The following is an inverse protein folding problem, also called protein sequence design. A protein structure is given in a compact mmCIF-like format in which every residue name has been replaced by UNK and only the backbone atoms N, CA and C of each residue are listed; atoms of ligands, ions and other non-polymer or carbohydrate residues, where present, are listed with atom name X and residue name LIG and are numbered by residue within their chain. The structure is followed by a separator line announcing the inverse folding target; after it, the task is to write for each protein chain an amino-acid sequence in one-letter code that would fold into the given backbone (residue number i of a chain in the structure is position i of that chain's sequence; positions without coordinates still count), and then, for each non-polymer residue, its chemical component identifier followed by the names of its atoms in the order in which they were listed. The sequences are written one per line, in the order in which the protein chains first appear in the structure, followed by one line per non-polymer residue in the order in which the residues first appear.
data_IF_989252378060
#
_entry.id   IF_989252378060
#
_cell.length_a   1.000
_cell.length_b   1.000
_cell.length_c   1.000
_cell.angle_alpha   90.00
_cell.angle_beta   90.00
_cell.angle_gamma   90.00
#
_symmetry.space_group_name_H-M   'P 1'
#
loop_
_entity.id
_entity.type
_entity.pdbx_description
1 polymer ?
#
# COMPACT_ATOMS: atom_id res chain seq x y z
N UNK A 1 41.81 20.56 31.57
CA UNK A 1 42.15 21.41 29.73
C UNK A 1 40.84 21.39 29.22
N UNK A 2 40.30 22.75 29.45
CA UNK A 2 39.27 23.37 28.52
C UNK A 2 38.97 23.27 26.82
N UNK A 3 38.28 22.47 25.92
CA UNK A 3 37.79 22.69 24.69
C UNK A 3 36.91 23.56 24.84
N UNK A 4 37.07 24.60 24.46
CA UNK A 4 35.72 25.47 23.67
C UNK A 4 34.47 25.30 22.72
N UNK A 5 33.54 25.29 22.53
CA UNK A 5 32.77 25.05 21.53
C UNK A 5 32.86 26.38 20.25
N UNK A 6 33.10 25.81 19.01
CA UNK A 6 32.77 26.88 17.91
C UNK A 6 31.45 26.96 17.83
N UNK A 7 31.37 28.17 16.82
CA UNK A 7 29.65 29.10 17.01
C UNK A 7 28.87 28.53 15.93
N UNK A 8 27.42 28.62 16.58
CA UNK A 8 26.45 28.64 16.34
C UNK A 8 26.49 29.46 14.79
N UNK A 9 26.13 28.87 13.74
CA UNK A 9 25.89 29.71 12.18
C UNK A 9 24.40 29.55 12.23
N UNK A 10 23.94 31.12 12.62
CA UNK A 10 22.45 31.58 12.03
C UNK A 10 22.82 32.86 11.23
N UNK A 11 22.49 32.59 9.62
CA UNK A 11 22.38 33.42 9.06
C UNK A 11 21.13 32.94 7.88
N UNK A 12 19.71 33.60 8.76
CA UNK A 12 19.26 35.09 8.07
C UNK A 12 18.67 34.99 6.78
N UNK A 13 17.75 35.00 6.08
CA UNK A 13 17.03 34.66 5.32
C UNK A 13 16.99 36.70 4.92
N UNK A 14 17.31 37.29 3.60
CA UNK A 14 16.91 38.37 2.84
C UNK A 14 15.55 38.45 2.20
N UNK A 15 14.53 39.04 2.29
CA UNK A 15 13.29 38.82 2.19
C UNK A 15 13.53 40.04 0.26
N UNK A 16 12.90 40.33 -0.60
CA UNK A 16 13.18 40.57 -1.96
C UNK A 16 12.94 42.04 -2.01
N UNK A 17 13.57 43.20 -2.12
CA UNK A 17 13.17 44.34 -1.77
C UNK A 17 12.83 44.32 -3.59
N UNK A 18 11.28 45.23 -3.68
CA UNK A 18 10.60 45.65 -4.83
C UNK A 18 11.90 46.72 -5.03
N UNK A 19 12.06 47.12 -6.44
CA UNK A 19 12.10 48.42 -7.31
C UNK A 19 11.33 48.05 -8.37
N UNK A 20 10.68 49.67 -8.20
CA UNK A 20 9.61 49.97 -9.41
C UNK A 20 10.12 50.65 -10.34
N UNK A 21 10.52 50.05 -11.67
CA UNK A 21 10.71 50.86 -12.56
C UNK A 21 9.76 50.57 -13.67
N UNK A 22 9.55 51.34 -14.35
CA UNK A 22 8.06 51.66 -15.23
C UNK A 22 7.99 51.00 -16.61
N UNK A 23 6.95 50.56 -17.39
CA UNK A 23 6.17 49.82 -18.15
C UNK A 23 6.77 50.89 -19.48
N UNK A 24 7.83 50.45 -20.73
CA UNK A 24 8.07 51.20 -21.55
C UNK A 24 7.11 50.26 -22.64
N UNK A 25 6.98 51.77 -23.78
CA UNK A 25 5.83 51.00 -24.81
C UNK A 25 5.51 49.95 -25.09
N UNK A 26 4.32 49.68 -25.90
CA UNK A 26 4.19 48.49 -26.80
C UNK A 26 4.20 48.83 -28.14
N UNK A 27 5.60 48.22 -28.72
CA UNK A 27 6.09 48.15 -29.92
C UNK A 27 5.51 47.25 -30.50
N UNK A 28 4.58 46.73 -31.33
CA UNK A 28 3.84 45.73 -31.77
C UNK A 28 4.83 45.84 -33.10
N UNK A 29 5.44 44.46 -32.90
CA UNK A 29 6.46 43.51 -33.86
C UNK A 29 5.37 42.49 -34.56
N UNK A 30 5.54 42.11 -35.82
CA UNK A 30 4.16 41.18 -36.64
C UNK A 30 4.77 39.80 -35.77
N UNK A 31 3.82 39.18 -35.50
CA UNK A 31 3.76 37.71 -35.14
C UNK A 31 4.68 36.65 -36.75
N UNK A 32 5.39 36.52 -36.41
CA UNK A 32 6.44 35.66 -36.87
C UNK A 32 5.20 34.20 -36.81
N UNK A 33 4.96 33.50 -38.04
CA UNK A 33 4.48 32.48 -37.92
C UNK A 33 5.08 31.39 -37.31
N UNK A 34 4.50 31.09 -36.20
CA UNK A 34 4.99 29.24 -35.33
C UNK A 34 5.28 28.41 -36.70
N UNK A 35 6.20 27.81 -36.36
CA UNK A 35 6.70 26.94 -37.77
C UNK A 35 5.33 25.37 -37.06
N UNK A 36 4.30 25.02 -37.43
CA UNK A 36 3.60 23.90 -37.84
C UNK A 36 4.69 23.14 -37.90
N UNK A 37 5.03 22.27 -36.24
CA UNK A 37 5.95 21.15 -36.29
C UNK A 37 5.03 20.03 -37.21
N UNK A 38 5.03 19.96 -38.77
CA UNK A 38 4.48 18.86 -39.31
C UNK A 38 4.76 17.47 -38.07
N UNK A 39 3.68 16.44 -37.79
CA UNK A 39 3.52 15.44 -36.74
C UNK A 39 4.71 14.43 -37.71
N UNK A 40 6.27 14.39 -37.32
CA UNK A 40 6.50 12.88 -37.52
C UNK A 40 5.69 12.08 -36.95
N UNK A 41 5.23 11.04 -38.24
CA UNK A 41 4.95 9.97 -38.30
C UNK A 41 5.44 9.19 -36.89
N UNK A 42 5.10 9.16 -35.78
CA UNK A 42 5.43 8.00 -34.68
C UNK A 42 5.28 6.68 -34.98
N UNK A 43 6.81 5.79 -34.99
CA UNK A 43 6.64 4.79 -35.90
C UNK A 43 5.60 4.02 -34.60
N UNK A 44 4.72 3.27 -34.97
CA UNK A 44 5.06 2.02 -33.94
C UNK A 44 5.07 1.56 -32.83
N UNK A 45 5.44 2.01 -31.48
CA UNK A 45 6.05 0.84 -30.28
C UNK A 45 4.81 0.12 -30.40
N UNK A 46 4.44 -1.09 -30.76
CA UNK A 46 3.80 -1.85 -30.89
C UNK A 46 4.17 -2.36 -29.21
N UNK A 47 3.59 -2.57 -28.11
CA UNK A 47 4.05 -2.57 -26.46
C UNK A 47 3.70 -4.13 -27.25
N UNK A 48 5.14 -5.21 -26.54
CA UNK A 48 4.57 -6.27 -26.43
C UNK A 48 3.78 -6.52 -25.81
N UNK A 49 2.48 -6.89 -26.02
CA UNK A 49 1.48 -7.78 -25.26
C UNK A 49 2.41 -8.58 -24.29
N UNK A 50 2.00 -8.32 -22.61
CA UNK A 50 2.10 -9.33 -21.77
C UNK A 50 1.85 -10.88 -22.21
N UNK A 51 3.06 -11.56 -22.89
CA UNK A 51 2.60 -12.97 -23.01
C UNK A 51 2.24 -13.27 -21.59
N UNK A 52 0.98 -13.30 -20.67
CA UNK A 52 0.71 -14.29 -19.66
C UNK A 52 0.81 -15.91 -20.44
N UNK A 53 2.51 -16.72 -20.03
CA UNK A 53 1.86 -17.96 -19.94
C UNK A 53 0.79 -18.62 -19.68
N UNK A 54 0.06 -19.13 -20.53
CA UNK A 54 -1.02 -19.39 -19.86
C UNK A 54 -0.84 -20.75 -18.79
N UNK A 55 -0.73 -20.77 -17.68
CA UNK A 55 -0.80 -21.33 -16.55
C UNK A 55 -1.47 -22.81 -16.86
N UNK A 56 -0.25 -23.66 -17.42
CA UNK A 56 -0.78 -24.99 -17.47
C UNK A 56 -1.71 -25.70 -16.39
N UNK A 57 -3.00 -25.50 -16.46
CA UNK A 57 -3.75 -26.15 -15.75
C UNK A 57 -3.24 -28.02 -15.73
N UNK A 58 -2.89 -28.03 -14.36
CA UNK A 58 -1.82 -28.67 -14.46
C UNK A 58 -3.08 -30.43 -14.05
N UNK A 59 -2.91 -30.80 -15.15
CA UNK A 59 -3.20 -32.35 -15.02
C UNK A 59 -3.40 -33.07 -13.91
N UNK A 60 -4.01 -33.53 -12.80
CA UNK A 60 -4.05 -34.05 -11.90
C UNK A 60 -3.19 -35.59 -11.97
N UNK A 61 -2.03 -35.34 -11.58
CA UNK A 61 -0.88 -36.29 -11.44
C UNK A 61 -1.49 -37.85 -11.25
N UNK A 62 -1.54 -38.21 -11.86
CA UNK A 62 -2.25 -40.11 -11.31
C UNK A 62 -0.62 -40.27 -10.81
N UNK A 63 -0.43 -40.48 -9.84
CA UNK A 63 0.65 -40.91 -9.01
C UNK A 63 1.22 -42.26 -10.00
N UNK A 64 2.22 -42.10 -10.42
CA UNK A 64 3.05 -43.01 -10.99
C UNK A 64 3.38 -44.19 -9.97
N UNK A 65 2.95 -45.56 -9.85
CA UNK A 65 3.76 -46.24 -9.05
C UNK A 65 5.51 -46.21 -9.34
N UNK A 66 6.35 -46.24 -7.98
CA UNK A 66 7.48 -45.80 -7.49
C UNK A 66 8.26 -46.78 -8.34
N UNK A 67 9.19 -46.91 -9.13
CA UNK A 67 10.32 -47.67 -10.08
C UNK A 67 10.58 -48.68 -8.74
N UNK A 68 10.62 -49.85 -9.57
CA UNK A 68 11.54 -51.32 -8.51
C UNK A 68 13.14 -50.76 -8.19
N UNK A 69 13.39 -50.17 -8.76
CA UNK A 69 14.79 -49.77 -8.47
C UNK A 69 15.42 -49.06 -6.79
N UNK A 70 13.62 -48.22 -6.41
CA UNK A 70 13.16 -48.27 -5.03
C UNK A 70 12.92 -49.04 -4.54
N UNK A 71 12.87 -50.41 -4.41
CA UNK A 71 12.67 -52.38 -3.71
C UNK A 71 14.39 -52.53 -3.62
N UNK A 72 15.31 -51.96 -4.05
CA UNK A 72 16.53 -52.59 -3.99
C UNK A 72 16.61 -52.09 -2.06
N UNK A 73 16.51 -53.33 -1.74
CA UNK A 73 16.96 -53.55 -0.12
C UNK A 73 18.31 -53.27 0.07
N UNK A 74 18.69 -51.36 0.43
CA UNK A 74 20.30 -51.27 0.09
C UNK A 74 21.10 -51.98 1.01
N UNK A 75 22.20 -53.17 0.66
CA UNK A 75 22.84 -54.06 1.87
C UNK A 75 23.36 -52.86 2.07
N UNK A 76 22.81 -53.13 4.18
CA UNK A 76 23.74 -51.89 4.98
C UNK A 76 25.39 -52.26 5.04
N UNK A 77 25.89 -51.30 4.14
CA UNK A 77 27.02 -51.19 4.38
C UNK A 77 27.40 -51.18 5.29
N UNK A 78 28.51 -52.07 6.16
CA UNK A 78 29.09 -52.29 7.59
C UNK A 78 30.19 -50.92 7.69
N UNK A 79 29.56 -50.17 8.44
CA UNK A 79 30.18 -48.54 8.88
C UNK A 79 31.52 -49.03 9.14
N UNK A 80 32.50 -49.02 8.84
CA UNK A 80 33.81 -49.24 8.75
C UNK A 80 34.12 -48.37 10.48
N UNK A 81 33.96 -48.79 12.04
CA UNK A 81 34.46 -47.83 12.72
C UNK A 81 35.56 -47.49 12.92
N UNK A 82 35.79 -46.10 12.37
CA UNK A 82 37.35 -45.75 12.91
C UNK A 82 38.00 -45.80 14.45
N UNK A 83 38.98 -46.37 15.05
CA UNK A 83 39.30 -46.21 16.15
C UNK A 83 39.47 -45.22 16.92
N UNK A 84 39.68 -44.30 15.94
CA UNK A 84 40.45 -42.81 15.85
C UNK A 84 39.10 -41.92 16.34
N UNK A 85 37.78 -42.45 15.89
CA UNK A 85 36.64 -41.48 16.72
C UNK A 85 35.82 -41.69 17.59
N UNK A 86 35.90 -41.27 18.86
CA UNK A 86 35.39 -41.33 20.17
C UNK A 86 34.35 -40.60 20.03
N UNK A 87 32.87 -41.01 20.94
CA UNK A 87 32.14 -40.34 21.00
C UNK A 87 32.19 -39.50 22.44
N UNK A 88 32.68 -38.29 22.54
CA UNK A 88 32.26 -37.33 23.86
C UNK A 88 31.69 -36.28 23.91
N UNK A 89 30.21 -36.48 24.86
CA UNK A 89 29.35 -35.70 24.86
C UNK A 89 29.60 -34.97 25.73
N UNK A 90 29.45 -33.28 25.62
CA UNK A 90 29.70 -32.64 26.70
C UNK A 90 27.94 -32.65 27.42
N UNK A 91 28.36 -32.54 28.89
CA UNK A 91 27.07 -32.55 30.10
C UNK A 91 26.67 -30.41 30.09
N UNK A 92 25.72 -30.23 29.28
CA UNK A 92 25.29 -28.70 29.69
C UNK A 92 24.50 -28.68 30.63
N UNK A 93 24.46 -29.29 32.39
CA UNK A 93 24.28 -29.02 33.08
C UNK A 93 24.53 -27.95 33.72
N UNK A 94 24.09 -27.34 34.98
CA UNK A 94 24.29 -26.65 35.52
C UNK A 94 25.93 -26.99 36.40
N UNK A 95 27.09 -26.13 36.14
CA UNK A 95 28.50 -26.26 36.73
C UNK A 95 29.09 -26.82 35.84
N UNK A 96 28.41 -27.45 34.51
CA UNK A 96 29.29 -28.38 33.81
C UNK A 96 30.30 -27.99 32.82
N UNK A 97 30.00 -28.00 31.41
CA UNK A 97 30.43 -27.73 29.91
C UNK A 97 29.52 -26.16 29.88
N UNK A 98 31.03 -25.44 29.44
CA UNK A 98 29.91 -24.11 28.82
C UNK A 98 28.83 -24.35 28.19
N UNK A 99 27.61 -23.67 28.46
CA UNK A 99 26.13 -23.70 27.83
C UNK A 99 26.63 -23.63 26.12
N UNK A 100 25.83 -24.19 25.27
CA UNK A 100 25.62 -24.12 24.18
C UNK A 100 24.92 -22.41 23.41
N UNK A 101 25.03 -22.53 22.48
CA UNK A 101 24.39 -20.66 21.85
C UNK A 101 22.99 -20.83 21.65
N UNK A 102 22.43 -20.16 23.02
CA UNK A 102 21.00 -19.84 22.99
C UNK A 102 20.36 -19.26 21.76
N UNK A 103 19.17 -19.75 21.73
CA UNK A 103 18.15 -18.16 20.78
C UNK A 103 17.87 -17.66 22.38
N UNK A 104 18.65 -16.31 22.25
CA UNK A 104 18.51 -15.34 23.15
C UNK A 104 17.10 -14.27 22.83
N UNK A 105 16.01 -14.44 21.62
CA UNK A 105 15.73 -13.22 21.69
C UNK A 105 14.59 -12.81 22.35
N UNK A 106 14.01 -13.39 23.85
CA UNK A 106 13.52 -13.07 24.83
C UNK A 106 13.74 -11.83 25.50
N UNK A 107 15.52 -12.16 26.13
CA UNK A 107 16.18 -11.88 26.70
C UNK A 107 16.76 -10.65 26.37
N UNK A 108 17.18 -10.86 24.86
CA UNK A 108 18.14 -9.29 24.20
C UNK A 108 17.59 -8.03 24.68
N UNK A 109 18.39 -7.26 25.38
CA UNK A 109 17.81 -5.98 25.43
C UNK A 109 17.59 -5.00 24.09
N UNK A 110 16.31 -4.79 23.82
CA UNK A 110 15.94 -4.30 22.46
C UNK A 110 16.03 -2.75 22.68
N UNK A 111 16.08 -2.24 21.06
CA UNK A 111 16.30 -0.96 20.94
C UNK A 111 15.12 0.34 21.52
N UNK A 112 15.16 1.05 22.28
CA UNK A 112 13.97 2.10 22.79
C UNK A 112 13.04 1.45 21.71
N UNK A 113 12.68 2.12 20.52
CA UNK A 113 11.89 2.31 19.52
C UNK A 113 11.07 0.65 19.54
N UNK A 114 11.64 -0.32 19.70
CA UNK A 114 10.99 -2.04 19.70
C UNK A 114 10.03 -1.86 21.17
N UNK A 115 11.11 -1.80 21.90
CA UNK A 115 9.97 -1.83 23.28
C UNK A 115 9.40 -0.54 23.53
N UNK A 116 9.28 0.94 23.30
CA UNK A 116 8.32 1.87 23.23
C UNK A 116 6.59 1.21 22.73
N UNK A 117 7.24 0.25 21.03
CA UNK A 117 5.92 -0.03 20.45
C UNK A 117 5.34 -1.25 20.96
N UNK A 118 6.34 -2.40 21.77
CA UNK A 118 5.42 -3.47 22.44
C UNK A 118 5.06 -2.66 23.68
N UNK A 119 5.68 -2.06 24.79
CA UNK A 119 4.91 -1.27 25.71
C UNK A 119 3.44 -0.31 25.15
N UNK A 120 3.72 0.20 24.39
CA UNK A 120 2.22 0.73 23.89
C UNK A 120 1.05 -0.36 23.31
N UNK A 121 1.70 -1.65 22.79
CA UNK A 121 0.63 -2.77 22.72
C UNK A 121 0.17 -2.96 23.54
N UNK A 122 1.01 -3.64 24.97
CA UNK A 122 0.46 -4.08 26.37
C UNK A 122 -0.68 -3.72 27.02
N UNK A 123 -0.39 -1.73 26.56
CA UNK A 123 -1.06 -0.89 27.49
C UNK A 123 -2.31 -0.96 27.32
N UNK A 124 -2.09 -0.76 25.43
CA UNK A 124 -3.89 -1.18 24.78
C UNK A 124 -4.36 -2.29 25.38
N UNK A 125 -4.19 -3.34 26.13
CA UNK A 125 -4.55 -4.30 26.24
C UNK A 125 -4.97 -4.38 27.39
N UNK A 126 -4.46 -3.94 28.74
CA UNK A 126 -4.39 -4.06 29.91
C UNK A 126 -5.27 -2.85 30.27
N UNK A 127 -5.45 -1.42 29.77
CA UNK A 127 -6.61 -0.48 30.18
C UNK A 127 -7.35 -1.16 29.50
N UNK A 128 -9.09 -0.22 30.42
CA UNK A 128 -9.78 -0.27 29.99
C UNK A 128 -10.20 0.84 28.79
N UNK A 129 -10.19 0.03 27.54
CA UNK A 129 -10.87 0.98 26.25
C UNK A 129 -12.18 1.06 26.24
N UNK A 130 -12.68 2.16 25.66
CA UNK A 130 -13.80 2.97 25.59
C UNK A 130 -14.54 1.95 24.20
N UNK A 131 -15.67 1.62 24.61
CA UNK A 131 -15.94 1.43 23.24
C UNK A 131 -16.58 2.02 22.14
N UNK A 132 -16.97 3.14 22.03
CA UNK A 132 -16.15 4.07 20.57
C UNK A 132 -14.50 3.83 20.27
N UNK A 133 -14.06 3.60 20.91
CA UNK A 133 -12.42 3.42 20.14
C UNK A 133 -12.08 2.08 20.23
N UNK A 134 -12.77 1.23 20.89
CA UNK A 134 -12.90 -0.59 20.73
C UNK A 134 -13.13 -1.02 19.53
N UNK A 135 -14.79 -0.30 19.10
CA UNK A 135 -14.98 -0.95 17.43
C UNK A 135 -14.23 -1.05 16.31
N UNK A 136 -12.93 -0.19 16.26
CA UNK A 136 -12.36 -0.56 15.28
C UNK A 136 -10.92 -1.51 15.87
N UNK A 137 -11.19 -1.82 16.47
CA UNK A 137 -10.53 -3.77 17.63
C UNK A 137 -11.21 -5.02 16.57
N UNK A 138 -12.72 -4.59 16.06
CA UNK A 138 -13.71 -5.81 15.72
C UNK A 138 -13.61 -5.15 14.22
N UNK A 139 -13.29 -5.94 13.68
CA UNK A 139 -13.30 -5.93 12.33
C UNK A 139 -14.18 -7.18 11.22
N UNK A 140 -14.19 -6.62 10.25
CA UNK A 140 -14.89 -8.08 9.51
C UNK A 140 -13.84 -8.76 9.04
N UNK A 141 -14.10 -10.37 8.89
CA UNK A 141 -13.47 -11.51 8.66
C UNK A 141 -12.93 -11.33 7.42
N UNK A 142 -11.87 -12.53 7.63
CA UNK A 142 -11.23 -12.33 6.17
C UNK A 142 -11.97 -12.56 5.04
N UNK A 143 -13.08 -13.98 5.04
CA UNK A 143 -13.36 -14.35 3.33
C UNK A 143 -14.72 -12.89 3.27
N UNK A 144 -15.15 -12.32 4.22
CA UNK A 144 -16.06 -11.27 3.31
C UNK A 144 -15.06 -9.83 3.37
N UNK A 145 -14.18 -9.75 3.48
CA UNK A 145 -13.20 -8.85 3.62
C UNK A 145 -12.34 -9.17 2.16
N UNK A 146 -12.29 -9.83 1.59
CA UNK A 146 -11.91 -10.80 -0.05
C UNK A 146 -13.13 -9.95 -1.01
N UNK A 147 -13.97 -10.61 -0.62
CA UNK A 147 -15.63 -10.30 -1.49
C UNK A 147 -15.20 -8.86 -1.61
N UNK A 148 -14.96 -8.09 -0.59
CA UNK A 148 -15.18 -6.48 -0.56
C UNK A 148 -14.33 -5.71 -1.53
N UNK A 149 -13.34 -6.74 -1.17
CA UNK A 149 -11.84 -5.60 -2.05
C UNK A 149 -12.08 -6.37 -3.25
N UNK A 150 -12.55 -7.84 -3.82
CA UNK A 150 -12.08 -8.26 -5.10
C UNK A 150 -13.92 -7.01 -6.02
N UNK A 151 -14.79 -6.49 -5.76
CA UNK A 151 -15.59 -6.00 -5.58
C UNK A 151 -14.91 -4.62 -5.84
N UNK A 152 -13.96 -3.84 -4.60
CA UNK A 152 -13.71 -2.49 -4.83
C UNK A 152 -12.82 -2.46 -5.64
N UNK A 153 -12.16 -3.42 -6.51
CA UNK A 153 -11.02 -3.37 -7.20
C UNK A 153 -11.19 -3.07 -8.62
N UNK A 154 -12.59 -3.32 -9.09
CA UNK A 154 -13.56 -3.39 -10.11
C UNK A 154 -13.47 -1.60 -10.51
N UNK A 155 -13.65 -1.38 -9.42
CA UNK A 155 -13.77 0.66 -9.21
C UNK A 155 -13.02 1.68 -8.72
N UNK A 156 -11.25 0.94 -8.92
CA UNK A 156 -10.51 2.06 -8.93
C UNK A 156 -10.25 2.95 -9.83
N UNK A 157 -9.97 4.34 -8.88
CA UNK A 157 -10.11 5.59 -9.81
C UNK A 157 -8.59 5.32 -10.95
N UNK A 158 -8.73 6.05 -11.58
CA UNK A 158 -7.28 6.08 -12.75
C UNK A 158 -6.59 6.73 -11.89
N UNK A 159 -5.09 5.26 -12.26
CA UNK A 159 -3.98 6.16 -12.43
C UNK A 159 -3.49 7.65 -12.88
N UNK A 160 -2.31 8.36 -12.29
CA UNK A 160 -2.05 9.09 -13.16
C UNK A 160 -1.05 8.91 -14.37
N UNK A 161 -0.77 7.91 -14.62
CA UNK A 161 -0.57 7.39 -15.76
C UNK A 161 -1.52 7.02 -16.85
N UNK A 162 -2.34 6.67 -16.74
CA UNK A 162 -3.79 6.13 -17.50
C UNK A 162 -4.56 7.42 -17.57
N UNK A 163 -4.58 8.22 -16.99
CA UNK A 163 -5.08 10.01 -16.84
C UNK A 163 -4.33 10.58 -17.53
N UNK A 164 -3.18 10.58 -17.82
CA UNK A 164 -2.47 11.46 -19.02
C UNK A 164 -2.51 11.00 -20.66
N UNK A 165 -2.48 9.25 -20.47
CA UNK A 165 -2.54 8.80 -21.47
C UNK A 165 -4.24 8.72 -22.78
N UNK A 166 -5.65 9.32 -21.23
CA UNK A 166 -6.65 9.49 -21.69
C UNK A 166 -6.77 10.96 -22.33
N UNK A 167 -5.79 11.38 -21.81
CA UNK A 167 -6.10 13.26 -21.51
C UNK A 167 -5.07 13.29 -23.08
N UNK A 168 -4.22 12.79 -23.71
CA UNK A 168 -3.33 12.64 -24.91
C UNK A 168 -4.16 12.20 -26.02
N UNK A 169 -4.83 11.02 -25.54
CA UNK A 169 -5.77 10.65 -26.65
C UNK A 169 -6.75 11.51 -27.59
N UNK A 170 -7.51 12.06 -25.94
CA UNK A 170 -8.95 13.10 -26.16
C UNK A 170 -8.10 14.35 -26.65
N UNK A 171 -6.86 14.83 -26.76
CA UNK A 171 -6.32 15.88 -27.39
C UNK A 171 -6.00 15.31 -28.74
N UNK A 172 -5.32 14.47 -28.93
CA UNK A 172 -5.08 13.93 -30.54
C UNK A 172 -6.86 13.91 -31.25
N UNK A 173 -7.55 13.07 -30.87
CA UNK A 173 -9.16 13.13 -31.54
C UNK A 173 -9.45 14.63 -31.67
N UNK A 174 -8.93 15.49 -30.92
CA UNK A 174 -9.84 17.12 -31.15
C UNK A 174 -9.10 17.71 -31.84
N UNK A 175 -7.54 17.25 -31.84
CA UNK A 175 -6.55 17.86 -33.54
C UNK A 175 -6.76 17.13 -34.38
N UNK A 176 -7.47 15.99 -34.21
CA UNK A 176 -8.20 15.44 -35.86
C UNK A 176 -9.23 15.89 -36.30
N UNK A 177 -10.12 16.78 -35.60
CA UNK A 177 -11.29 17.92 -35.46
C UNK A 177 -12.95 16.76 -35.30
N UNK A 178 -12.53 15.49 -34.81
CA UNK A 178 -13.79 14.59 -34.24
C UNK A 178 -13.94 15.58 -32.76
N UNK A 179 -15.42 15.75 -32.81
CA UNK A 179 -16.25 16.27 -31.81
C UNK A 179 -16.19 16.14 -30.46
N UNK A 180 -15.92 16.76 -29.51
CA UNK A 180 -15.37 16.71 -28.19
C UNK A 180 -16.82 16.25 -26.71
N UNK A 181 -17.44 15.09 -27.39
CA UNK A 181 -18.49 14.57 -26.61
C UNK A 181 -18.23 14.31 -25.06
N UNK A 182 -18.76 14.67 -24.36
CA UNK A 182 -18.77 14.41 -22.77
C UNK A 182 -18.82 13.03 -22.40
N UNK A 183 -17.99 11.81 -22.61
CA UNK A 183 -18.19 10.36 -22.33
C UNK A 183 -18.66 10.46 -20.73
N UNK A 184 -18.96 9.25 -20.68
CA UNK A 184 -19.95 9.14 -19.55
C UNK A 184 -19.35 8.27 -18.32
N UNK A 185 -19.23 9.06 -16.88
CA UNK A 185 -18.20 9.06 -16.05
C UNK A 185 -18.39 7.70 -15.37
N UNK A 186 -17.65 6.80 -15.63
CA UNK A 186 -17.05 5.45 -15.01
C UNK A 186 -17.83 5.93 -13.41
N UNK A 187 -18.30 5.37 -12.61
CA UNK A 187 -18.42 4.70 -11.41
C UNK A 187 -16.95 4.54 -10.62
N UNK A 188 -16.18 5.50 -9.71
CA UNK A 188 -15.51 5.50 -9.20
C UNK A 188 -15.63 5.49 -7.62
N UNK A 189 -14.79 4.76 -6.85
CA UNK A 189 -14.23 5.05 -5.09
C UNK A 189 -14.53 6.10 -4.90
N UNK A 190 -14.73 6.77 -4.05
CA UNK A 190 -14.66 8.23 -3.24
C UNK A 190 -13.44 7.99 -2.10
N UNK A 191 -12.26 8.50 -1.93
CA UNK A 191 -11.36 7.95 -1.16
C UNK A 191 -10.58 9.48 -0.59
N UNK A 192 -10.68 8.87 0.63
CA UNK A 192 -10.37 10.20 1.86
C UNK A 192 -11.54 10.83 2.35
N UNK A 193 -11.01 11.23 3.82
CA UNK A 193 -12.16 11.40 4.98
C UNK A 193 -13.03 12.47 4.16
N UNK A 194 -12.42 13.67 3.90
CA UNK A 194 -13.42 14.62 3.30
C UNK A 194 -14.09 14.12 2.08
N UNK A 195 -14.20 13.82 1.35
CA UNK A 195 -14.88 13.01 0.13
C UNK A 195 -15.86 12.07 0.62
N UNK A 196 -15.52 10.83 1.54
CA UNK A 196 -16.68 10.31 1.95
C UNK A 196 -17.25 10.84 3.03
N UNK A 197 -16.89 11.59 3.96
CA UNK A 197 -17.53 12.22 4.90
C UNK A 197 -18.70 13.43 3.97
N UNK A 198 -18.85 13.87 2.96
CA UNK A 198 -19.55 15.00 2.22
C UNK A 198 -20.48 13.81 1.16
N UNK A 199 -19.57 12.09 0.73
CA UNK A 199 -20.48 11.35 0.48
C UNK A 199 -21.79 10.87 1.68
N UNK A 200 -21.36 10.83 2.25
CA UNK A 200 -22.13 10.05 3.91
C UNK A 200 -23.35 11.55 3.82
N UNK A 201 -23.33 12.35 4.26
CA UNK A 201 -23.79 13.37 4.67
C UNK A 201 -24.86 14.07 3.51
N UNK A 202 -24.20 13.51 2.23
CA UNK A 202 -25.38 13.53 1.08
C UNK A 202 -26.36 12.44 0.33
N UNK A 203 -26.00 11.50 1.26
CA UNK A 203 -26.56 9.92 1.46
C UNK A 203 -25.87 9.43 0.20
N UNK A 204 -24.93 9.80 -1.02
CA UNK A 204 -24.46 9.12 -2.03
C UNK A 204 -24.38 8.18 -1.67
N UNK A 205 -23.52 7.79 -0.65
CA UNK A 205 -22.88 6.30 -0.18
C UNK A 205 -23.55 5.56 0.21
N UNK A 206 -23.43 4.16 -0.80
CA UNK A 206 -23.88 3.11 -0.47
C UNK A 206 -23.50 1.84 0.27
N UNK A 207 -22.12 2.21 0.33
CA UNK A 207 -21.38 1.12 1.31
C UNK A 207 -20.11 2.07 1.83
N UNK A 208 -19.63 2.09 3.53
CA UNK A 208 -18.36 2.91 3.93
C UNK A 208 -17.27 1.87 4.38
N UNK A 209 -16.06 1.85 3.80
CA UNK A 209 -15.22 0.88 3.99
C UNK A 209 -13.99 2.05 5.15
N UNK A 210 -13.73 1.46 6.41
CA UNK A 210 -13.22 2.32 7.30
C UNK A 210 -11.71 1.22 7.66
N UNK A 211 -11.07 2.16 7.54
CA UNK A 211 -9.71 1.49 8.39
C UNK A 211 -9.62 1.68 9.78
N UNK A 212 -8.86 0.33 10.06
CA UNK A 212 -8.78 0.02 11.82
C UNK A 212 -7.79 0.81 12.43
N UNK A 213 -6.34 0.76 11.43
CA UNK A 213 -5.19 0.91 12.00
C UNK A 213 -4.51 3.05 11.86
N UNK A 214 -5.89 3.28 12.18
CA UNK A 214 -5.51 4.71 11.08
C UNK A 214 -5.00 5.56 12.70
N UNK A 215 -3.94 6.31 12.12
CA UNK A 215 -2.93 7.04 13.23
C UNK A 215 -3.14 8.57 12.61
N UNK A 216 -3.29 9.27 12.84
CA UNK A 216 -4.51 9.42 14.47
C UNK A 216 -6.24 8.78 14.48
N UNK A 217 -6.40 8.53 15.33
CA UNK A 217 -7.60 7.59 15.61
C UNK A 217 -8.42 8.63 15.95
N UNK A 218 -8.73 9.87 15.96
CA UNK A 218 -9.77 11.11 15.52
C UNK A 218 -9.96 11.29 14.46
N UNK A 219 -9.73 10.79 13.56
CA UNK A 219 -9.90 11.16 12.04
C UNK A 219 -10.74 10.38 11.66
N UNK A 220 -11.30 9.22 12.47
CA UNK A 220 -11.86 8.24 11.70
C UNK A 220 -13.05 7.73 13.00
N UNK A 221 -13.17 8.47 13.69
CA UNK A 221 -13.52 7.87 15.35
C UNK A 221 -15.55 8.37 15.39
N UNK A 222 -15.30 9.31 14.56
CA UNK A 222 -16.87 9.86 14.10
C UNK A 222 -17.70 9.59 12.76
N UNK A 223 -16.71 8.62 12.11
CA UNK A 223 -17.58 7.85 11.06
C UNK A 223 -18.28 7.05 11.16
N UNK A 224 -18.01 5.83 12.57
CA UNK A 224 -19.45 4.45 12.28
C UNK A 224 -20.81 5.48 12.78
N UNK A 225 -20.45 6.56 13.71
CA UNK A 225 -21.66 7.13 14.44
C UNK A 225 -22.41 8.27 13.31
N UNK A 226 -21.68 8.65 12.41
CA UNK A 226 -21.88 9.33 10.89
C UNK A 226 -22.96 8.69 10.13
N UNK A 227 -22.36 7.37 9.80
CA UNK A 227 -23.11 6.59 9.05
C UNK A 227 -24.04 6.08 9.58
N UNK A 228 -24.03 5.11 10.74
CA UNK A 228 -25.28 5.14 11.72
C UNK A 228 -27.00 6.09 11.67
N UNK A 229 -26.05 7.27 11.92
CA UNK A 229 -27.44 8.76 12.26
C UNK A 229 -27.90 8.97 10.46
N UNK A 230 -26.91 8.30 9.46
CA UNK A 230 -27.22 9.22 8.09
C UNK A 230 -27.83 7.84 7.43
N UNK A 231 -28.28 6.38 8.23
CA UNK A 231 -28.47 5.23 7.68
C UNK A 231 -28.09 4.37 6.45
N UNK A 232 -26.16 4.81 6.76
CA UNK A 232 -25.01 4.49 5.39
C UNK A 232 -24.98 3.18 5.93
N UNK A 233 -24.82 1.83 5.58
CA UNK A 233 -24.11 1.04 6.13
C UNK A 233 -22.49 0.93 5.55
N UNK A 234 -21.76 0.70 6.70
CA UNK A 234 -20.32 0.96 7.16
C UNK A 234 -19.19 -0.64 7.26
N UNK A 235 -18.45 -0.82 7.36
CA UNK A 235 -17.71 -1.54 7.57
C UNK A 235 -16.47 -1.96 7.96
N UNK A 236 -15.91 -2.23 8.99
CA UNK A 236 -14.45 -2.48 9.53
C UNK A 236 -13.83 -2.90 8.43
N UNK A 237 -12.27 -2.25 8.20
CA UNK A 237 -11.56 -3.55 7.57
C UNK A 237 -9.88 -3.53 8.26
N UNK A 238 -9.38 -4.67 7.94
CA UNK A 238 -8.35 -4.86 8.52
C UNK A 238 -6.95 -4.29 7.47
N UNK A 239 -6.51 -2.89 7.94
CA UNK A 239 -5.02 -2.36 6.94
C UNK A 239 -5.06 -1.31 6.06
N UNK A 240 -5.26 0.16 6.71
CA UNK A 240 -5.22 1.31 5.76
C UNK A 240 -4.76 1.18 4.67
N UNK A 241 -3.40 0.13 4.29
CA UNK A 241 -2.11 0.07 3.60
C UNK A 241 -3.13 -0.44 2.29
N UNK A 242 -3.96 -1.36 2.71
CA UNK A 242 -5.14 -2.34 1.63
C UNK A 242 -6.21 -1.16 1.51
N UNK A 243 -6.30 -0.17 1.74
CA UNK A 243 -7.53 0.59 0.86
C UNK A 243 -6.43 1.67 0.47
N UNK A 244 -5.36 1.91 1.02
CA UNK A 244 -4.27 2.24 -0.17
C UNK A 244 -4.20 2.01 -1.07
N UNK A 245 -4.05 0.55 -1.51
CA UNK A 245 -3.63 0.31 -2.97
C UNK A 245 -4.62 -0.21 -3.61
N UNK A 246 -5.60 0.27 -3.23
CA UNK A 246 -7.17 0.76 -4.18
C UNK A 246 -6.86 1.93 -4.80
N UNK A 247 -6.53 2.46 -4.51
CA UNK A 247 -6.51 4.10 -4.89
C UNK A 247 -5.45 4.36 -5.22
N UNK A 248 -4.41 3.62 -5.26
CA UNK A 248 -2.85 3.98 -5.72
C UNK A 248 -1.82 5.06 -4.84
N UNK A 249 -2.64 5.00 -3.62
CA UNK A 249 -1.97 5.75 -2.28
C UNK A 249 -0.88 4.47 -1.43
N UNK A 250 -0.08 5.10 -1.12
CA UNK A 250 0.37 4.28 0.18
C UNK A 250 -0.42 3.86 1.65
N UNK A 251 -1.28 5.22 1.77
CA UNK A 251 -2.32 4.71 2.96
C UNK A 251 -3.47 4.96 2.68
N UNK A 252 -4.97 5.04 2.92
CA UNK A 252 -5.92 5.80 3.06
C UNK A 252 -6.71 5.23 4.18
N UNK A 253 -7.44 6.00 5.00
CA UNK A 253 -8.15 5.81 6.16
C UNK A 253 -9.23 5.15 6.13
N UNK A 254 -10.61 5.98 5.03
CA UNK A 254 -11.67 5.50 4.71
C UNK A 254 -12.14 5.42 3.10
N UNK A 255 -12.88 4.68 2.72
CA UNK A 255 -13.14 4.36 0.86
C UNK A 255 -14.82 4.28 1.08
N UNK A 256 -15.52 4.93 0.28
CA UNK A 256 -16.79 4.87 0.07
C UNK A 256 -17.17 4.50 -1.58
N UNK A 257 -18.25 3.40 -1.69
CA UNK A 257 -18.95 3.21 -3.08
C UNK A 257 -20.42 4.61 -2.89
N UNK A 258 -20.00 4.76 -3.92
CA UNK A 258 -21.70 5.87 -4.46
C UNK A 258 -22.64 5.08 -5.20
N UNK A 259 -21.20 5.02 -6.39
CA UNK A 259 -22.39 4.68 -7.62
C UNK A 259 -21.71 3.04 -8.18
N UNK A 260 -22.83 1.26 -8.05
CA UNK A 260 -22.10 0.33 -8.20
C UNK A 260 -22.73 -0.08 -9.39
N UNK A 261 -22.51 -0.77 -10.26
CA UNK A 261 -23.07 -0.80 -11.95
C UNK A 261 -23.79 -2.59 -11.35
N UNK A 262 -25.06 -2.33 -11.46
CA UNK A 262 -26.03 -3.24 -11.92
C UNK A 262 -25.75 -4.32 -12.41
#
# INVERSE_FOLDING_TARGET
MRTKPSPVCTLALPNPKRGLLGDPPTRNQPNKPKKVIKAKKIKEIVAPEPVVTPLKKGKASKVAALPEIAKKTSAKKKVVKNPLIQRRPRNFGIGQNIQPKRDLYRFVKWPKYVELQRKRAILKRRLKVPPPIHQFSQTLDRATSLQVFNLAEKYQPLSKRAKKMLLVHRAQLRTEGKADEPAPRKPTLRAGIREVTAAIQQKKARLVLIAHDVEPIEIVLFLPTLCRKMGVPYCIVKGKAKLGTLVHRKTCSCVAFTNVKE
#
